data_IF_755085322064
#
_entry.id   IF_755085322064
#
_cell.length_a   1.000
_cell.length_b   1.000
_cell.length_c   1.000
_cell.angle_alpha   90.00
_cell.angle_beta   90.00
_cell.angle_gamma   90.00
#
_symmetry.space_group_name_H-M   'P 1'
#
loop_
_entity.id
_entity.type
_entity.pdbx_description
1 polymer ?
#
# COMPACT_ATOMS: atom_id res chain seq x y z
N UNK A 1 61.90 27.01 22.42
CA UNK A 1 62.39 25.94 22.44
C UNK A 1 61.50 25.21 23.38
N UNK A 2 60.74 24.14 22.86
CA UNK A 2 59.56 23.32 24.06
C UNK A 2 59.40 22.50 23.17
N UNK A 3 60.22 21.09 23.05
CA UNK A 3 60.04 20.10 22.17
C UNK A 3 58.26 19.09 22.38
N UNK A 4 57.16 18.88 21.70
CA UNK A 4 56.56 17.97 22.02
C UNK A 4 56.71 16.72 21.76
N UNK A 5 56.86 15.87 22.65
CA UNK A 5 56.74 14.40 22.29
C UNK A 5 54.96 13.98 21.54
N UNK A 6 55.63 13.70 20.20
CA UNK A 6 54.29 12.28 19.72
C UNK A 6 54.74 11.50 20.32
N UNK A 7 53.18 10.66 21.52
CA UNK A 7 53.10 9.94 21.40
C UNK A 7 52.60 8.63 20.30
N UNK A 8 53.79 7.49 20.15
CA UNK A 8 52.98 6.20 19.33
C UNK A 8 51.98 6.34 18.98
N UNK A 9 51.23 6.10 17.68
CA UNK A 9 50.11 5.49 17.57
C UNK A 9 49.77 3.40 17.23
N UNK A 10 49.36 3.27 18.43
CA UNK A 10 48.34 1.93 18.73
C UNK A 10 47.51 1.84 18.16
N UNK A 11 47.81 0.92 16.78
CA UNK A 11 46.52 0.32 16.08
C UNK A 11 45.73 -0.17 17.03
N UNK A 12 44.61 0.58 16.88
CA UNK A 12 43.30 -0.61 17.75
C UNK A 12 42.93 -1.86 16.43
N UNK A 13 43.24 -3.10 17.17
CA UNK A 13 42.27 -3.99 16.47
C UNK A 13 41.15 -4.25 15.64
N UNK A 14 40.98 -4.18 14.98
CA UNK A 14 39.25 -4.27 14.66
C UNK A 14 38.63 -3.84 13.71
N UNK A 15 39.60 -3.11 12.69
CA UNK A 15 38.69 -2.82 11.41
C UNK A 15 39.61 -3.28 10.23
N UNK A 16 38.97 -3.98 9.46
CA UNK A 16 39.73 -4.45 8.72
C UNK A 16 38.94 -4.03 7.03
N UNK A 17 39.49 -3.04 6.43
CA UNK A 17 39.04 -1.84 5.52
C UNK A 17 38.78 -3.29 3.96
N UNK A 18 37.29 -2.35 3.51
CA UNK A 18 36.69 -3.77 2.84
C UNK A 18 37.12 -3.22 1.20
N UNK A 19 37.84 -3.72 1.08
CA UNK A 19 38.68 -3.96 -0.63
C UNK A 19 40.13 -3.97 -0.80
N UNK A 20 40.94 -4.85 0.02
CA UNK A 20 41.94 -5.44 -0.07
C UNK A 20 42.06 -5.65 -1.93
N UNK A 21 42.67 -5.65 -2.95
CA UNK A 21 42.86 -5.88 -4.01
C UNK A 21 44.38 -7.47 -3.73
N UNK A 22 42.97 -8.14 -4.68
CA UNK A 22 43.63 -9.93 -4.67
C UNK A 22 44.82 -9.86 -4.79
N UNK A 23 46.02 -8.70 -5.46
CA UNK A 23 47.23 -8.84 -5.70
C UNK A 23 47.97 -8.82 -4.16
N UNK A 24 47.13 -7.49 -3.23
CA UNK A 24 47.96 -7.59 -2.06
C UNK A 24 47.71 -8.73 -1.11
N UNK A 25 46.65 -9.16 -0.89
CA UNK A 25 46.30 -10.33 -0.42
C UNK A 25 47.51 -11.91 -0.72
N UNK A 26 48.08 -11.74 -1.55
CA UNK A 26 48.77 -12.73 -2.51
C UNK A 26 50.21 -12.20 -2.02
N UNK A 27 50.33 -11.76 -1.67
CA UNK A 27 51.42 -11.20 -1.06
C UNK A 27 51.47 -11.15 0.05
N UNK A 28 50.86 -10.94 0.82
CA UNK A 28 50.66 -11.64 2.40
C UNK A 28 50.92 -12.87 2.73
N UNK A 29 50.15 -13.66 1.67
CA UNK A 29 49.81 -15.28 1.69
C UNK A 29 51.47 -15.97 1.52
N UNK A 30 52.13 -15.08 0.40
CA UNK A 30 53.72 -15.64 0.32
C UNK A 30 54.89 -15.44 1.24
N UNK A 31 54.45 -13.69 1.77
CA UNK A 31 55.13 -13.39 3.10
C UNK A 31 54.59 -14.87 4.15
N UNK A 32 54.12 -14.91 4.85
CA UNK A 32 53.13 -16.13 5.32
C UNK A 32 54.00 -17.66 4.35
N UNK A 33 54.60 -18.20 3.65
CA UNK A 33 55.06 -18.94 3.36
C UNK A 33 54.16 -20.07 2.51
N UNK A 34 52.55 -19.76 2.09
CA UNK A 34 52.16 -20.30 1.62
C UNK A 34 52.00 -20.48 0.03
N UNK A 35 51.97 -21.08 -0.61
CA UNK A 35 51.81 -21.17 -2.04
C UNK A 35 50.25 -21.47 -2.49
N UNK A 36 50.04 -20.01 -2.68
CA UNK A 36 49.08 -19.59 -3.17
C UNK A 36 48.99 -19.02 -4.55
N UNK A 37 48.09 -19.43 -5.91
CA UNK A 37 48.53 -19.30 -6.91
C UNK A 37 47.25 -17.57 -7.33
N UNK A 38 47.48 -16.95 -8.94
CA UNK A 38 46.41 -16.21 -9.01
C UNK A 38 44.99 -16.98 -9.51
N UNK A 39 44.94 -18.51 -9.52
CA UNK A 39 43.49 -19.11 -9.83
C UNK A 39 43.01 -19.40 -8.55
N UNK A 40 43.37 -19.20 -7.22
CA UNK A 40 42.31 -19.30 -5.94
C UNK A 40 41.44 -17.62 -5.79
N UNK A 41 40.43 -17.96 -5.23
CA UNK A 41 39.26 -17.04 -5.07
C UNK A 41 39.83 -16.31 -4.04
N UNK A 42 39.44 -15.37 -3.66
CA UNK A 42 39.91 -13.78 -2.52
C UNK A 42 39.72 -14.95 -1.60
N UNK A 43 38.18 -15.31 -1.30
CA UNK A 43 38.13 -16.28 0.08
C UNK A 43 38.80 -17.37 0.51
N UNK A 44 38.93 -17.78 -0.52
CA UNK A 44 40.46 -18.89 -0.12
C UNK A 44 42.00 -18.52 0.55
N UNK A 45 42.18 -17.21 -0.05
CA UNK A 45 43.19 -16.06 0.25
C UNK A 45 43.07 -15.90 1.83
N UNK A 46 41.83 -15.92 1.84
CA UNK A 46 41.70 -14.93 3.47
C UNK A 46 41.69 -16.06 4.37
N UNK A 47 40.87 -16.73 3.72
CA UNK A 47 40.93 -18.44 4.60
C UNK A 47 42.07 -19.04 5.16
N UNK A 48 43.00 -19.02 4.11
CA UNK A 48 44.39 -19.83 4.42
C UNK A 48 45.28 -18.84 4.92
N UNK A 49 45.26 -17.26 5.05
CA UNK A 49 45.98 -16.46 6.20
C UNK A 49 45.13 -16.70 7.50
N UNK A 50 44.00 -16.79 7.52
CA UNK A 50 43.74 -16.79 8.63
C UNK A 50 44.00 -18.06 9.50
N UNK A 51 43.93 -19.33 8.61
CA UNK A 51 44.56 -20.77 9.49
C UNK A 51 46.25 -20.59 10.25
N UNK A 52 46.83 -19.42 9.67
CA UNK A 52 48.05 -19.55 10.22
C UNK A 52 48.18 -18.40 11.58
N UNK A 53 47.31 -17.90 11.26
CA UNK A 53 47.62 -16.42 12.49
C UNK A 53 46.72 -17.05 13.87
N UNK A 54 46.25 -18.21 13.58
CA UNK A 54 45.51 -19.08 15.61
C UNK A 54 47.00 -19.74 15.89
N UNK A 55 47.22 -19.00 17.18
CA UNK A 55 48.32 -19.50 18.39
C UNK A 55 47.68 -21.03 18.53
N UNK A 56 48.69 -22.27 18.31
CA UNK A 56 48.39 -23.67 18.89
C UNK A 56 48.07 -23.78 20.29
N UNK A 57 47.38 -24.18 20.59
CA UNK A 57 46.49 -24.44 21.83
C UNK A 57 46.19 -25.55 21.65
N UNK A 58 46.91 -26.86 22.29
CA UNK A 58 46.48 -28.25 22.49
C UNK A 58 45.44 -29.15 21.90
N UNK A 59 45.93 -30.37 21.20
CA UNK A 59 45.31 -31.56 20.97
C UNK A 59 45.52 -32.41 22.35
N UNK A 60 44.21 -32.29 22.60
CA UNK A 60 44.48 -34.22 23.42
C UNK A 60 43.13 -35.00 23.14
N UNK A 61 42.91 -36.06 22.29
CA UNK A 61 42.54 -36.68 21.99
C UNK A 61 40.91 -37.07 22.86
N UNK A 62 39.92 -37.30 21.97
CA UNK A 62 38.65 -38.39 22.52
C UNK A 62 38.38 -38.74 21.18
N UNK A 63 38.53 -39.92 20.54
CA UNK A 63 38.38 -40.74 19.49
C UNK A 63 37.01 -41.04 20.40
N UNK A 64 35.56 -41.19 20.04
CA UNK A 64 34.41 -42.17 20.51
C UNK A 64 33.45 -41.82 18.73
N UNK A 65 33.29 -43.01 18.11
CA UNK A 65 32.47 -43.42 17.65
C UNK A 65 31.34 -42.88 18.13
N UNK A 66 30.34 -41.93 16.86
CA UNK A 66 29.18 -42.67 17.16
C UNK A 66 28.46 -42.09 15.78
N UNK A 67 27.60 -42.87 14.84
CA UNK A 67 27.36 -42.91 13.48
C UNK A 67 25.83 -42.14 13.87
N UNK A 68 24.99 -41.09 13.22
CA UNK A 68 23.94 -40.68 13.53
C UNK A 68 23.08 -42.00 13.08
N UNK A 69 22.22 -42.66 13.98
CA UNK A 69 21.30 -43.44 13.66
C UNK A 69 20.54 -42.69 12.97
N UNK A 70 20.04 -42.82 11.75
CA UNK A 70 18.52 -42.87 11.08
C UNK A 70 17.37 -43.21 12.00
N UNK A 71 16.69 -42.44 12.83
CA UNK A 71 15.42 -42.49 13.60
C UNK A 71 14.59 -43.28 12.34
N UNK A 72 14.44 -43.63 11.84
CA UNK A 72 13.12 -44.33 11.04
C UNK A 72 11.89 -44.14 11.98
N UNK A 73 10.98 -42.96 11.50
CA UNK A 73 9.88 -42.31 11.82
C UNK A 73 8.99 -43.80 11.39
N UNK A 74 8.53 -44.12 12.18
CA UNK A 74 7.32 -45.31 12.18
C UNK A 74 6.07 -45.00 11.54
N UNK A 75 5.84 -44.52 10.10
CA UNK A 75 4.27 -44.15 9.76
C UNK A 75 3.27 -44.84 10.06
N UNK A 76 2.62 -44.19 11.38
CA UNK A 76 1.29 -45.51 11.08
C UNK A 76 0.41 -45.28 9.87
N UNK A 77 0.27 -46.46 10.21
CA UNK A 77 -0.45 -47.37 9.11
C UNK A 77 -2.02 -46.70 8.90
N UNK A 78 -2.11 -45.52 8.02
CA UNK A 78 -3.52 -45.38 7.42
C UNK A 78 -3.27 -43.98 6.16
N UNK A 79 -3.57 -44.48 4.88
CA UNK A 79 -3.76 -43.67 3.78
C UNK A 79 -2.23 -43.23 3.13
N UNK A 80 -2.04 -44.17 1.57
CA UNK A 80 -1.36 -43.67 0.90
C UNK A 80 -1.31 -42.04 0.44
N UNK A 81 -0.37 -41.24 0.98
CA UNK A 81 -0.21 -40.27 0.73
C UNK A 81 -0.05 -39.76 -0.86
N UNK A 82 -0.79 -38.91 -2.05
CA UNK A 82 -0.76 -39.09 -3.17
C UNK A 82 0.44 -38.98 -3.74
N UNK A 83 0.83 -38.81 -5.09
CA UNK A 83 2.03 -38.50 -5.67
C UNK A 83 2.32 -37.34 -5.36
N UNK A 84 1.32 -36.36 -5.43
CA UNK A 84 1.18 -34.76 -5.29
C UNK A 84 1.84 -34.19 -3.95
N UNK A 85 1.17 -35.03 -3.28
CA UNK A 85 1.62 -34.73 -1.67
C UNK A 85 3.35 -35.15 -1.23
N UNK A 86 3.76 -35.96 -1.96
CA UNK A 86 4.78 -36.91 -1.63
C UNK A 86 5.83 -35.43 -2.62
N UNK A 87 5.71 -34.95 -3.93
CA UNK A 87 6.28 -34.24 -4.58
C UNK A 87 6.51 -32.38 -3.99
N UNK A 88 5.40 -32.10 -3.16
CA UNK A 88 5.01 -30.94 -2.22
C UNK A 88 6.15 -31.03 -1.17
N UNK A 89 6.07 -32.54 -0.71
CA UNK A 89 7.22 -32.39 0.97
C UNK A 89 8.64 -32.43 0.53
N UNK A 90 8.92 -33.34 -0.47
CA UNK A 90 10.37 -33.03 -1.39
C UNK A 90 10.78 -31.52 -2.10
N UNK A 91 10.21 -30.93 -2.30
CA UNK A 91 10.12 -29.61 -2.66
C UNK A 91 10.46 -28.71 -1.44
N UNK A 92 9.53 -29.20 -0.51
CA UNK A 92 9.77 -28.43 0.40
C UNK A 92 10.96 -28.53 1.29
N UNK A 93 11.18 -29.73 1.20
CA UNK A 93 12.44 -30.16 2.34
C UNK A 93 13.82 -29.51 1.14
N UNK A 94 13.94 -29.67 0.10
CA UNK A 94 14.55 -28.99 -0.44
C UNK A 94 15.06 -27.69 -0.43
N UNK A 95 13.78 -26.91 -0.25
CA UNK A 95 13.57 -25.34 -0.28
C UNK A 95 14.66 -24.82 1.10
N UNK A 96 14.20 -25.95 2.40
CA UNK A 96 14.86 -25.73 3.57
C UNK A 96 16.14 -25.81 3.60
N UNK A 97 16.65 -27.11 3.17
CA UNK A 97 17.98 -27.49 2.37
C UNK A 97 19.04 -26.22 1.94
N UNK A 98 18.09 -25.99 0.61
CA UNK A 98 18.43 -24.47 0.19
C UNK A 98 18.60 -23.41 0.88
N UNK A 99 17.93 -23.18 1.67
CA UNK A 99 17.72 -21.95 2.88
C UNK A 99 18.93 -21.95 3.69
N UNK A 100 19.28 -23.15 4.41
CA UNK A 100 19.98 -23.49 5.34
C UNK A 100 21.50 -23.60 4.59
N UNK A 101 21.59 -23.56 3.16
CA UNK A 101 22.77 -23.27 3.30
C UNK A 101 23.32 -22.30 2.52
N UNK A 102 22.43 -21.25 2.26
CA UNK A 102 22.84 -19.75 2.42
C UNK A 102 22.37 -19.42 1.17
N UNK A 103 21.60 -20.49 0.11
CA UNK A 103 21.29 -20.16 -1.20
C UNK A 103 19.91 -19.17 -1.50
N UNK A 104 19.90 -18.68 -1.84
CA UNK A 104 19.05 -17.40 -1.56
C UNK A 104 18.48 -16.73 -2.82
N UNK A 105 18.86 -17.55 -3.73
CA UNK A 105 18.55 -17.38 -5.36
C UNK A 105 17.05 -17.53 -5.78
N UNK A 106 15.95 -17.00 -5.96
CA UNK A 106 14.71 -17.22 -6.33
C UNK A 106 14.94 -18.05 -7.48
N UNK A 107 14.10 -19.27 -7.27
CA UNK A 107 14.03 -19.91 -8.66
C UNK A 107 12.21 -19.63 -9.20
N UNK A 108 12.49 -20.20 -10.59
CA UNK A 108 11.04 -20.81 -11.03
C UNK A 108 10.86 -21.32 -10.70
N UNK A 109 8.91 -22.14 -11.30
CA UNK A 109 8.61 -23.35 -11.05
C UNK A 109 8.88 -24.72 -11.54
N UNK A 110 10.19 -24.20 -12.35
CA UNK A 110 10.95 -25.33 -13.19
C UNK A 110 12.30 -25.67 -12.53
N UNK A 111 12.66 -24.73 -10.86
CA UNK A 111 14.08 -24.81 -10.22
C UNK A 111 14.83 -24.22 -10.45
N UNK A 112 15.38 -23.83 -12.09
CA UNK A 112 15.97 -22.84 -12.91
C UNK A 112 16.35 -21.54 -11.83
N UNK A 113 17.28 -20.99 -11.57
CA UNK A 113 17.97 -20.05 -10.69
C UNK A 113 17.28 -18.92 -12.00
N UNK A 114 16.34 -17.90 -11.33
CA UNK A 114 16.12 -16.56 -11.69
C UNK A 114 17.05 -16.00 -11.64
N UNK A 115 17.78 -15.35 -13.30
CA UNK A 115 18.95 -14.52 -13.27
C UNK A 115 17.79 -13.64 -13.00
N UNK A 116 18.66 -12.55 -12.39
CA UNK A 116 18.06 -11.13 -12.24
C UNK A 116 18.49 -10.32 -13.17
N UNK A 117 17.49 -9.93 -14.35
CA UNK A 117 17.72 -9.37 -15.19
C UNK A 117 18.46 -7.83 -14.38
N UNK A 118 19.84 -7.77 -15.68
CA UNK A 118 20.58 -6.88 -14.83
C UNK A 118 19.69 -5.53 -14.18
N UNK A 119 20.84 -4.50 -14.15
CA UNK A 119 20.46 -3.29 -13.45
C UNK A 119 19.20 -2.25 -14.08
N UNK A 120 18.25 -2.53 -13.40
CA UNK A 120 16.88 -1.76 -14.36
C UNK A 120 17.20 -0.30 -14.77
N UNK A 121 16.75 -0.51 -16.40
CA UNK A 121 17.13 0.80 -17.24
C UNK A 121 17.24 2.11 -16.59
N UNK A 122 17.78 3.30 -16.60
CA UNK A 122 17.65 4.14 -16.01
C UNK A 122 16.78 5.19 -17.10
N UNK A 123 15.43 5.11 -16.04
CA UNK A 123 14.07 5.67 -16.29
C UNK A 123 14.35 7.21 -16.58
N UNK A 124 13.68 7.72 -17.75
CA UNK A 124 14.14 9.24 -17.63
C UNK A 124 13.21 9.84 -16.53
N UNK A 125 13.32 11.10 -15.59
CA UNK A 125 12.32 11.56 -14.83
C UNK A 125 10.94 11.49 -15.00
N UNK A 126 10.06 11.17 -14.44
CA UNK A 126 8.73 11.30 -14.08
C UNK A 126 8.10 12.16 -14.67
N UNK A 127 8.99 13.77 -14.74
CA UNK A 127 8.13 15.24 -15.68
C UNK A 127 8.30 14.61 -17.02
N UNK A 128 9.43 14.55 -17.53
CA UNK A 128 10.23 14.19 -18.72
C UNK A 128 9.15 13.32 -19.61
N UNK A 129 9.03 12.14 -19.17
CA UNK A 129 7.96 11.49 -18.97
C UNK A 129 6.26 11.45 -19.68
N UNK A 130 6.15 12.85 -18.94
CA UNK A 130 4.82 12.96 -18.92
C UNK A 130 4.24 13.77 -20.03
N UNK A 131 2.94 14.30 -20.57
CA UNK A 131 2.95 14.56 -21.62
C UNK A 131 3.48 15.97 -22.05
N UNK A 132 2.72 17.18 -23.00
CA UNK A 132 3.43 18.42 -22.78
C UNK A 132 2.59 19.56 -21.75
N UNK A 133 1.27 19.17 -21.69
CA UNK A 133 0.72 19.65 -21.39
C UNK A 133 0.58 19.56 -19.58
N UNK A 134 0.63 18.19 -19.42
CA UNK A 134 1.25 18.13 -17.72
C UNK A 134 2.63 18.94 -17.39
N UNK A 135 3.34 18.84 -18.01
CA UNK A 135 4.54 19.31 -17.89
C UNK A 135 4.17 20.73 -17.97
N UNK A 136 3.77 21.80 -18.71
CA UNK A 136 3.53 22.75 -18.51
C UNK A 136 2.60 23.06 -16.88
N UNK A 137 2.06 22.30 -16.84
CA UNK A 137 0.98 22.32 -15.41
C UNK A 137 2.22 22.23 -14.45
N UNK A 138 2.85 21.54 -14.54
CA UNK A 138 3.85 20.82 -13.24
C UNK A 138 4.78 22.46 -12.93
N UNK A 139 5.19 23.11 -14.21
CA UNK A 139 5.88 24.51 -13.95
C UNK A 139 5.20 25.48 -12.94
N UNK A 140 3.92 25.51 -13.24
CA UNK A 140 3.23 26.48 -12.59
C UNK A 140 3.32 25.66 -10.56
N UNK A 141 3.72 24.68 -10.50
CA UNK A 141 4.14 24.22 -8.80
C UNK A 141 5.00 23.90 -8.51
N UNK A 142 5.45 24.27 -7.28
CA UNK A 142 6.95 23.95 -6.34
C UNK A 142 6.53 22.81 -5.98
N UNK A 143 6.76 21.54 -5.87
CA UNK A 143 6.88 20.00 -5.36
C UNK A 143 7.52 20.17 -3.98
N UNK A 144 8.15 21.15 -3.46
CA UNK A 144 8.66 21.31 -2.14
C UNK A 144 8.41 22.64 -1.30
N UNK A 145 7.67 23.06 -2.03
CA UNK A 145 6.71 24.11 -1.26
C UNK A 145 5.34 23.10 -0.90
N UNK A 146 5.13 23.85 0.68
CA UNK A 146 3.78 23.74 1.27
C UNK A 146 2.85 24.62 1.03
N UNK A 147 1.72 24.88 0.02
CA UNK A 147 0.77 25.93 -0.12
C UNK A 147 -0.90 25.70 1.47
N UNK A 148 -1.28 26.74 1.46
CA UNK A 148 -2.51 26.69 1.92
C UNK A 148 -3.47 25.77 1.44
N UNK A 149 -4.42 25.74 2.56
CA UNK A 149 -5.92 25.22 1.38
C UNK A 149 -5.95 25.53 0.35
N UNK A 150 -6.37 27.27 0.55
CA UNK A 150 -7.19 27.57 -0.46
C UNK A 150 -6.01 28.30 -1.27
N UNK A 151 -5.10 28.37 -1.59
CA UNK A 151 -3.96 28.48 -2.80
C UNK A 151 -4.28 27.41 -3.47
N UNK A 152 -3.87 26.31 -2.80
CA UNK A 152 -3.77 24.52 -3.16
C UNK A 152 -4.93 24.37 -4.03
N UNK A 153 -6.09 25.15 -3.52
CA UNK A 153 -7.48 24.47 -4.78
C UNK A 153 -7.26 25.81 -5.58
N UNK A 154 -7.07 26.62 -6.09
CA UNK A 154 -6.94 27.78 -6.99
C UNK A 154 -5.88 27.09 -7.54
N UNK A 155 -4.60 26.66 -7.39
CA UNK A 155 -3.33 26.22 -8.28
C UNK A 155 -3.83 25.06 -8.76
N UNK A 156 -4.70 24.15 -8.40
CA UNK A 156 -5.15 23.06 -8.59
C UNK A 156 -6.11 23.24 -9.82
N UNK A 157 -7.56 24.08 -9.99
CA UNK A 157 -8.03 25.05 -11.02
C UNK A 157 -7.25 25.23 -12.04
N UNK A 158 -5.98 26.00 -11.96
CA UNK A 158 -4.99 26.57 -12.97
C UNK A 158 -4.46 25.96 -13.47
N UNK A 159 -3.93 24.52 -13.15
CA UNK A 159 -3.05 23.73 -13.45
C UNK A 159 -3.35 22.25 -13.64
N UNK A 160 -4.93 22.41 -14.42
CA UNK A 160 -5.78 20.99 -15.10
C UNK A 160 -5.39 21.18 -16.35
N UNK A 161 -4.68 19.82 -16.84
CA UNK A 161 -4.27 19.80 -17.91
C UNK A 161 -5.35 18.80 -19.10
N UNK A 162 -6.47 18.83 -18.40
CA UNK A 162 -7.94 18.61 -19.45
C UNK A 162 -8.39 19.28 -20.03
N UNK A 163 -9.16 18.37 -21.14
CA UNK A 163 -10.07 19.36 -21.89
C UNK A 163 -11.66 19.26 -21.30
N UNK A 164 -11.57 18.18 -20.41
CA UNK A 164 -12.94 17.71 -20.18
C UNK A 164 -12.85 18.46 -18.38
N UNK A 165 -14.59 18.61 -18.07
CA UNK A 165 -14.73 19.03 -16.56
C UNK A 165 -13.66 18.12 -15.68
N UNK A 166 -12.56 18.45 -15.50
CA UNK A 166 -11.99 17.45 -14.22
C UNK A 166 -12.67 17.59 -13.01
N UNK A 167 -12.38 16.30 -12.26
CA UNK A 167 -12.46 15.99 -10.59
C UNK A 167 -11.72 16.78 -10.02
N UNK A 168 -11.73 17.87 -8.91
CA UNK A 168 -10.67 18.28 -7.57
C UNK A 168 -11.04 16.94 -6.53
N UNK A 169 -9.73 16.11 -6.32
CA UNK A 169 -9.26 15.58 -5.65
C UNK A 169 -8.80 15.83 -4.01
N UNK A 170 -9.26 15.62 -3.17
CA UNK A 170 -8.34 15.47 -1.94
C UNK A 170 -7.71 14.39 -1.16
N UNK A 171 -6.53 13.99 -1.28
CA UNK A 171 -5.64 13.19 -0.31
C UNK A 171 -4.98 12.85 0.73
N UNK A 172 -5.56 12.36 1.67
CA UNK A 172 -5.41 12.52 3.53
C UNK A 172 -4.24 11.70 3.55
N UNK A 173 -3.30 11.43 4.23
CA UNK A 173 -2.52 10.78 4.59
C UNK A 173 -2.26 10.82 6.03
N UNK A 174 -3.17 9.24 6.81
CA UNK A 174 -3.66 9.44 7.82
C UNK A 174 -2.63 8.59 8.88
N UNK A 175 -2.32 9.06 10.16
CA UNK A 175 -1.13 7.82 10.76
C UNK A 175 -1.75 7.18 11.46
N UNK A 176 -2.54 5.99 11.15
CA UNK A 176 -3.72 5.05 11.58
C UNK A 176 -2.97 4.06 10.88
N UNK A 177 -3.38 2.60 11.63
CA UNK A 177 -2.80 1.63 10.59
C UNK A 177 -4.56 1.03 10.90
N UNK A 178 -4.49 0.45 9.52
CA UNK A 178 -5.68 0.09 8.73
C UNK A 178 -6.01 -1.23 8.96
N UNK A 179 -4.75 -1.75 9.77
CA UNK A 179 -4.89 -3.86 10.08
C UNK A 179 -5.93 -3.44 11.48
N UNK A 180 -6.48 -2.88 12.19
CA UNK A 180 -6.78 -2.63 13.76
C UNK A 180 -8.33 -2.14 13.21
N UNK A 181 -9.40 -2.64 13.74
CA UNK A 181 -10.30 -2.80 13.49
C UNK A 181 -10.90 -1.10 14.08
N UNK A 182 -10.24 -0.73 15.13
CA UNK A 182 -10.69 0.55 15.13
C UNK A 182 -10.40 1.76 15.17
N UNK A 183 -9.08 1.85 14.33
CA UNK A 183 -8.58 2.71 13.01
C UNK A 183 -8.84 2.47 11.75
N UNK A 184 -9.77 1.59 11.83
CA UNK A 184 -10.27 1.33 10.10
C UNK A 184 -11.13 2.90 9.87
N UNK A 185 -11.11 3.62 9.82
CA UNK A 185 -11.67 4.99 9.36
C UNK A 185 -12.90 4.95 8.04
N UNK A 186 -14.12 4.85 8.48
CA UNK A 186 -15.05 4.96 7.47
C UNK A 186 -16.03 5.81 8.25
N UNK A 187 -16.88 6.61 7.34
CA UNK A 187 -17.72 7.17 7.48
C UNK A 187 -18.11 8.45 6.31
N UNK A 188 -18.98 9.27 6.39
CA UNK A 188 -19.29 10.13 5.20
C UNK A 188 -19.84 11.46 5.90
N UNK A 189 -19.64 12.00 4.59
CA UNK A 189 -19.89 13.67 4.75
C UNK A 189 -20.76 14.30 3.61
N UNK A 190 -21.70 15.15 4.63
CA UNK A 190 -22.16 15.96 3.31
C UNK A 190 -21.77 16.87 2.41
N UNK A 191 -21.05 17.21 1.48
CA UNK A 191 -20.76 18.51 0.80
C UNK A 191 -21.54 19.55 0.61
N UNK A 192 -21.64 20.84 0.95
CA UNK A 192 -23.16 21.90 0.81
C UNK A 192 -23.19 22.05 -0.45
N UNK A 193 -21.93 22.01 -1.48
CA UNK A 193 -22.42 22.48 -2.75
C UNK A 193 -22.33 20.94 -3.50
N UNK A 194 -22.41 20.02 -3.17
CA UNK A 194 -22.72 18.91 -3.91
C UNK A 194 -21.36 18.19 -4.42
N UNK A 195 -21.37 17.10 -5.38
CA UNK A 195 -19.77 16.39 -5.80
C UNK A 195 -19.94 17.05 -7.43
N UNK A 196 -21.05 17.58 -7.62
CA UNK A 196 -21.05 17.89 -9.37
C UNK A 196 -21.19 16.59 -10.86
N UNK A 197 -21.77 15.87 -9.75
CA UNK A 197 -21.92 14.45 -10.73
C UNK A 197 -23.58 14.22 -10.47
N UNK A 198 -24.48 14.27 -11.43
CA UNK A 198 -25.81 13.54 -11.44
C UNK A 198 -25.12 11.78 -10.98
N UNK A 199 -26.24 12.32 -9.63
CA UNK A 199 -26.69 10.53 -8.77
C UNK A 199 -27.21 10.02 -9.22
N UNK A 200 -27.42 8.90 -9.80
CA UNK A 200 -28.17 8.15 -9.96
C UNK A 200 -29.05 7.49 -8.57
N UNK A 201 -30.35 7.13 -8.13
CA UNK A 201 -30.36 7.09 -6.57
C UNK A 201 -31.35 5.47 -7.05
N UNK A 202 -30.65 3.84 -6.62
CA UNK A 202 -32.17 3.22 -6.42
C UNK A 202 -32.66 3.31 -5.18
N UNK A 203 -33.58 2.93 -4.92
CA UNK A 203 -34.53 2.38 -3.64
C UNK A 203 -34.53 1.21 -3.52
N UNK A 204 -34.27 0.17 -2.73
CA UNK A 204 -34.89 -1.10 -2.47
C UNK A 204 -35.61 -1.19 -0.99
N UNK A 205 -36.82 -1.12 -0.78
CA UNK A 205 -37.88 -0.79 -0.14
C UNK A 205 -39.22 -1.71 0.08
N UNK A 206 -40.16 -1.62 1.11
CA UNK A 206 -41.15 -2.30 0.92
C UNK A 206 -42.21 -1.29 0.13
N UNK A 207 -43.24 -1.64 -0.38
CA UNK A 207 -44.13 -0.72 -1.44
C UNK A 207 -44.71 0.50 -0.82
N UNK A 208 -44.70 0.28 0.78
CA UNK A 208 -45.56 1.63 1.69
C UNK A 208 -44.35 2.72 1.26
N UNK A 209 -43.04 2.74 0.90
CA UNK A 209 -42.36 3.35 1.21
C UNK A 209 -41.83 4.07 -0.07
N UNK A 210 -42.73 3.42 -1.53
CA UNK A 210 -41.89 3.50 -2.84
C UNK A 210 -42.25 5.12 -3.27
N UNK A 211 -43.80 5.33 -2.44
CA UNK A 211 -44.58 6.78 -3.06
C UNK A 211 -43.12 8.43 -2.58
N UNK A 212 -42.80 7.71 -1.46
CA UNK A 212 -42.09 8.68 -0.17
C UNK A 212 -40.62 8.68 -1.10
N UNK A 213 -40.44 7.57 -1.52
CA UNK A 213 -38.77 7.05 -2.19
C UNK A 213 -38.81 8.17 -3.59
N UNK A 214 -39.68 7.92 -4.49
CA UNK A 214 -40.41 8.59 -5.56
C UNK A 214 -40.18 9.99 -5.52
N UNK A 215 -40.67 10.72 -4.24
CA UNK A 215 -41.39 11.68 -3.96
C UNK A 215 -39.97 12.81 -3.57
N UNK A 216 -38.95 11.66 -3.16
CA UNK A 216 -37.35 12.46 -2.49
C UNK A 216 -36.75 12.25 -3.87
N UNK A 217 -37.11 12.14 -5.24
CA UNK A 217 -36.25 11.98 -6.45
C UNK A 217 -35.54 10.98 -6.54
N UNK A 218 -36.00 9.52 -5.91
CA UNK A 218 -35.08 8.47 -6.76
C UNK A 218 -35.15 7.85 -7.96
N UNK A 219 -34.50 7.70 -8.23
CA UNK A 219 -34.49 7.23 -10.30
C UNK A 219 -35.47 6.30 -10.40
N UNK A 220 -34.58 5.10 -9.75
CA UNK A 220 -35.21 3.58 -9.55
C UNK A 220 -35.96 3.33 -8.38
N UNK A 221 -37.05 2.71 -7.87
CA UNK A 221 -37.60 2.10 -6.99
C UNK A 221 -38.27 1.19 -7.06
N UNK A 222 -38.21 -0.12 -6.03
CA UNK A 222 -38.76 -1.16 -6.74
C UNK A 222 -38.24 -2.43 -5.54
N UNK A 223 -38.93 -3.16 -5.67
CA UNK A 223 -38.68 -4.70 -4.96
C UNK A 223 -38.68 -5.90 -5.83
N UNK A 224 -39.57 -6.84 -6.02
CA UNK A 224 -39.07 -7.64 -6.88
C UNK A 224 -38.56 -7.39 -8.25
N UNK A 225 -39.23 -6.60 -8.85
CA UNK A 225 -38.59 -5.65 -10.17
C UNK A 225 -36.95 -5.53 -9.79
N UNK A 226 -37.15 -5.10 -9.07
CA UNK A 226 -35.48 -4.60 -8.70
C UNK A 226 -34.32 -5.62 -8.83
N UNK A 227 -35.08 -6.82 -7.58
CA UNK A 227 -34.59 -7.90 -8.04
C UNK A 227 -34.11 -8.72 -9.48
N UNK A 228 -35.03 -8.54 -10.03
CA UNK A 228 -34.98 -9.17 -11.48
C UNK A 228 -34.00 -8.82 -12.44
N UNK A 229 -33.89 -7.09 -12.38
CA UNK A 229 -33.16 -6.67 -12.98
C UNK A 229 -31.37 -6.84 -12.50
N UNK A 230 -31.16 -6.93 -11.44
CA UNK A 230 -29.53 -7.46 -10.69
C UNK A 230 -29.90 -8.95 -11.05
N UNK A 231 -30.72 -10.26 -11.03
CA UNK A 231 -30.50 -11.04 -12.05
C UNK A 231 -29.87 -11.11 -13.81
N UNK A 232 -30.44 -9.55 -13.96
CA UNK A 232 -29.84 -9.58 -15.62
C UNK A 232 -28.46 -9.00 -15.27
N UNK A 233 -27.92 -8.93 -14.09
CA UNK A 233 -26.93 -7.69 -13.96
C UNK A 233 -26.96 -6.35 -14.58
N UNK A 234 -28.14 -6.15 -14.66
CA UNK A 234 -28.31 -4.57 -15.55
C UNK A 234 -27.94 -3.36 -13.81
N UNK A 235 -27.08 -3.06 -13.94
CA UNK A 235 -26.96 -2.01 -12.80
C UNK A 235 -26.70 -0.49 -13.82
N UNK A 236 -27.99 0.48 -13.49
CA UNK A 236 -28.47 1.57 -13.53
C UNK A 236 -28.16 2.60 -12.81
N UNK A 237 -27.73 2.41 -11.79
CA UNK A 237 -27.45 3.42 -10.21
C UNK A 237 -25.91 3.40 -10.38
N UNK A 238 -26.18 4.87 -9.18
CA UNK A 238 -24.45 5.14 -8.87
C UNK A 238 -24.63 4.73 -7.54
N UNK A 239 -25.76 5.13 -6.54
CA UNK A 239 -25.91 4.38 -5.27
C UNK A 239 -27.30 3.92 -4.80
N UNK A 240 -27.27 3.05 -3.94
CA UNK A 240 -28.21 2.08 -3.46
C UNK A 240 -28.47 2.15 -2.14
N UNK A 241 -29.35 2.35 -1.66
CA UNK A 241 -30.33 2.65 -0.81
C UNK A 241 -31.30 1.58 -0.36
N UNK A 242 -31.36 1.05 1.18
CA UNK A 242 -31.91 -0.29 0.91
C UNK A 242 -32.31 -0.25 2.87
N UNK A 243 -33.92 -0.90 2.80
CA UNK A 243 -34.66 -0.55 4.25
C UNK A 243 -33.75 -1.91 4.81
N UNK A 244 -33.67 -1.97 6.47
CA UNK A 244 -32.75 -3.10 6.81
C UNK A 244 -33.35 -4.35 6.87
N UNK A 245 -34.56 -4.58 6.83
CA UNK A 245 -35.54 -5.64 6.43
C UNK A 245 -34.96 -6.56 4.80
N UNK A 246 -34.84 -5.51 4.41
CA UNK A 246 -34.61 -6.15 2.68
C UNK A 246 -33.06 -6.26 2.85
N UNK A 247 -31.97 -6.23 3.57
CA UNK A 247 -30.80 -6.74 3.47
C UNK A 247 -30.35 -7.84 3.27
N UNK A 248 -31.25 -8.68 4.03
CA UNK A 248 -30.95 -10.59 3.51
C UNK A 248 -31.09 -10.64 1.67
N UNK A 249 -31.94 -9.87 1.71
CA UNK A 249 -32.53 -10.13 -0.22
C UNK A 249 -31.43 -10.21 -1.10
N UNK A 250 -30.59 -8.55 -0.51
CA UNK A 250 -29.53 -8.33 -1.17
C UNK A 250 -27.97 -9.36 -0.93
N UNK A 251 -28.08 -10.19 -0.24
CA UNK A 251 -26.61 -11.01 0.02
C UNK A 251 -26.64 -11.74 -0.55
N UNK A 252 -27.51 -12.20 -1.69
CA UNK A 252 -26.84 -12.93 -2.86
C UNK A 252 -26.68 -12.39 -3.86
N UNK A 253 -26.72 -11.29 -4.26
CA UNK A 253 -25.88 -10.34 -4.97
C UNK A 253 -24.76 -9.27 -4.48
N UNK A 254 -24.40 -9.76 -3.42
CA UNK A 254 -22.98 -8.85 -2.60
C UNK A 254 -22.11 -9.21 -3.93
N UNK A 255 -21.70 -10.40 -4.46
CA UNK A 255 -20.82 -10.91 -5.25
C UNK A 255 -20.95 -9.56 -6.85
N UNK A 256 -22.36 -9.30 -6.75
CA UNK A 256 -22.22 -8.14 -8.18
C UNK A 256 -21.84 -6.93 -7.52
N UNK A 257 -22.58 -6.54 -6.26
CA UNK A 257 -22.64 -5.07 -5.70
C UNK A 257 -21.46 -4.63 -5.28
N UNK A 258 -20.74 -5.76 -4.38
CA UNK A 258 -19.54 -5.57 -3.58
C UNK A 258 -18.19 -5.04 -4.14
N UNK A 259 -17.63 -5.30 -5.16
CA UNK A 259 -16.51 -5.23 -6.14
C UNK A 259 -16.72 -3.41 -6.71
N UNK A 260 -18.23 -3.42 -7.32
CA UNK A 260 -18.65 -2.15 -7.52
C UNK A 260 -18.59 -1.29 -6.38
N UNK A 261 -18.95 -1.67 -5.03
CA UNK A 261 -18.96 -0.55 -3.98
C UNK A 261 -20.40 0.13 -4.10
N UNK A 262 -21.53 -0.67 -4.06
CA UNK A 262 -22.58 -0.28 -4.52
C UNK A 262 -23.70 -1.09 -3.26
N UNK A 263 -22.95 -2.27 -2.98
CA UNK A 263 -23.47 -2.67 -1.99
C UNK A 263 -23.95 -1.70 -0.25
N UNK A 264 -24.98 -1.47 -0.27
CA UNK A 264 -25.41 -0.71 1.14
C UNK A 264 -24.84 -0.97 2.25
N UNK A 265 -24.94 -0.30 3.44
CA UNK A 265 -23.90 -0.35 4.57
C UNK A 265 -24.09 0.86 5.38
N UNK A 266 -24.79 -0.01 6.85
CA UNK A 266 -25.53 1.07 7.81
C UNK A 266 -24.50 2.61 7.91
N UNK A 267 -22.91 2.11 7.88
CA UNK A 267 -21.82 3.08 8.34
C UNK A 267 -21.88 4.51 7.63
N UNK A 268 -22.68 3.97 5.62
CA UNK A 268 -22.70 4.88 5.06
C UNK A 268 -23.80 6.03 5.13
N UNK A 269 -24.79 4.91 5.83
CA UNK A 269 -26.39 5.76 5.95
C UNK A 269 -27.43 5.41 5.30
N UNK A 270 -26.55 4.43 4.01
CA UNK A 270 -27.55 4.13 3.03
C UNK A 270 -28.13 2.67 3.31
N UNK A 271 -28.44 2.24 4.25
CA UNK A 271 -28.85 1.39 5.15
C UNK A 271 -29.70 2.45 5.94
N UNK A 272 -31.15 2.32 5.87
CA UNK A 272 -31.63 3.58 6.39
C UNK A 272 -33.22 2.66 6.47
N UNK A 273 -34.10 3.48 7.63
CA UNK A 273 -35.52 3.38 8.16
C UNK A 273 -36.10 4.32 7.40
N UNK A 274 -35.72 5.24 7.26
CA UNK A 274 -36.28 6.88 6.26
C UNK A 274 -35.66 6.55 5.49
N UNK A 275 -36.40 6.22 3.76
CA UNK A 275 -35.88 6.10 3.06
C UNK A 275 -36.00 7.56 1.96
N UNK A 276 -36.94 8.24 2.63
CA UNK A 276 -37.34 9.64 2.12
C UNK A 276 -35.97 10.76 2.28
N UNK A 277 -35.48 10.87 3.66
CA UNK A 277 -34.54 11.31 4.02
C UNK A 277 -33.03 10.75 3.44
N UNK A 278 -33.20 9.14 3.40
CA UNK A 278 -31.67 8.80 2.72
C UNK A 278 -31.46 9.15 1.46
N UNK A 279 -32.64 9.17 0.56
CA UNK A 279 -32.69 9.45 -0.65
C UNK A 279 -32.32 11.30 -1.52
N UNK A 280 -32.54 11.99 -0.31
CA UNK A 280 -32.44 13.34 -0.22
C UNK A 280 -31.52 13.72 -0.05
N UNK A 281 -30.21 13.22 1.02
CA UNK A 281 -29.05 13.42 1.83
C UNK A 281 -28.10 12.71 0.59
N UNK A 282 -28.55 11.61 -0.53
CA UNK A 282 -27.52 11.05 -1.34
C UNK A 282 -27.84 12.17 -2.45
N UNK A 283 -29.18 12.77 -2.79
CA UNK A 283 -29.01 13.38 -4.01
C UNK A 283 -28.08 15.02 -3.49
N UNK A 284 -28.56 15.42 -2.48
CA UNK A 284 -27.83 16.51 -1.89
C UNK A 284 -25.95 16.08 -2.20
N UNK A 285 -25.38 15.48 -2.47
CA UNK A 285 -24.11 15.39 -1.99
C UNK A 285 -23.22 14.40 -1.05
N UNK A 286 -23.68 13.62 -0.38
CA UNK A 286 -23.49 13.02 0.75
C UNK A 286 -22.61 11.65 -0.10
N UNK A 287 -21.34 11.96 0.39
CA UNK A 287 -20.04 11.38 -0.02
C UNK A 287 -19.38 9.91 1.19
N UNK A 288 -19.34 8.79 0.80
CA UNK A 288 -18.59 8.23 1.58
C UNK A 288 -16.87 8.51 1.48
N UNK A 289 -16.36 8.19 2.50
CA UNK A 289 -14.74 8.34 2.88
C UNK A 289 -14.31 6.98 3.51
N UNK A 290 -13.19 6.01 3.52
CA UNK A 290 -12.40 5.04 3.67
C UNK A 290 -11.24 5.18 3.88
N UNK A 291 -10.90 4.77 5.13
CA UNK A 291 -9.18 4.36 4.56
C UNK A 291 -8.78 3.41 3.82
N UNK A 292 -8.01 3.79 3.36
CA UNK A 292 -7.02 2.37 2.49
C UNK A 292 -6.16 1.72 3.32
N UNK A 293 -5.61 0.98 2.34
CA UNK A 293 -4.43 -0.24 2.87
C UNK A 293 -3.10 0.52 2.96
N UNK A 294 -2.89 1.64 2.44
CA UNK A 294 -1.99 2.25 2.89
C UNK A 294 -1.85 3.60 4.02
N UNK A 295 -2.89 3.49 5.05
CA UNK A 295 -3.77 4.82 5.63
C UNK A 295 -4.03 5.93 4.61
N UNK A 296 -4.31 5.98 3.59
CA UNK A 296 -4.53 7.37 3.09
C UNK A 296 -6.23 7.24 2.54
N UNK A 297 -7.24 8.47 3.02
CA UNK A 297 -8.33 8.89 2.51
C UNK A 297 -8.31 9.44 1.23
N UNK A 298 -9.17 9.17 0.10
CA UNK A 298 -9.38 9.60 -0.97
C UNK A 298 -10.87 10.22 -1.20
N UNK A 299 -10.77 11.61 -1.38
CA UNK A 299 -12.29 12.05 -1.65
C UNK A 299 -12.14 12.86 -3.13
N UNK A 300 -13.32 12.76 -4.06
CA UNK A 300 -13.63 14.03 -5.01
C UNK A 300 -14.45 15.31 -4.23
N UNK A 301 -13.65 16.15 -4.15
CA UNK A 301 -14.39 17.48 -3.12
C UNK A 301 -15.51 18.14 -4.35
N UNK A 302 -14.92 18.15 -5.60
CA UNK A 302 -16.46 18.64 -6.72
C UNK A 302 -15.32 18.80 -7.99
N UNK A 303 -15.79 19.29 -8.63
CA UNK A 303 -15.52 19.75 -10.37
C UNK A 303 -14.71 21.04 -10.10
N UNK A 304 -13.78 21.20 -10.98
CA UNK A 304 -12.85 22.58 -11.59
C UNK A 304 -14.11 23.69 -12.10
N UNK A 305 -15.18 23.32 -12.63
CA UNK A 305 -16.07 24.25 -13.15
C UNK A 305 -17.08 24.97 -12.05
N UNK A 306 -17.03 24.17 -10.47
CA UNK A 306 -17.99 24.93 -9.26
C UNK A 306 -16.67 26.20 -8.93
N UNK A 307 -15.51 26.82 -9.60
CA UNK A 307 -14.42 27.53 -8.86
C UNK A 307 -14.23 27.65 -7.61
N UNK A 308 -12.62 28.23 -7.46
CA UNK A 308 -11.93 27.79 -6.16
C UNK A 308 -13.51 27.90 -4.89
N UNK A 309 -14.03 28.98 -4.90
CA UNK A 309 -15.33 29.28 -3.42
C UNK A 309 -15.95 27.91 -2.60
N UNK A 310 -16.26 27.06 -3.96
CA UNK A 310 -17.42 26.14 -3.64
C UNK A 310 -16.23 25.10 -3.32
N UNK A 311 -15.35 24.92 -3.90
CA UNK A 311 -14.45 23.56 -3.81
C UNK A 311 -13.49 23.66 -2.31
N UNK A 312 -13.20 24.82 -1.73
CA UNK A 312 -13.31 25.11 -0.48
C UNK A 312 -13.89 25.01 0.42
N UNK A 313 -15.29 25.56 0.57
CA UNK A 313 -16.09 25.08 1.20
C UNK A 313 -16.25 23.67 1.70
N UNK A 314 -16.34 23.22 0.52
CA UNK A 314 -16.54 21.25 0.21
C UNK A 314 -15.17 20.73 1.04
N UNK A 315 -14.17 21.50 0.63
CA UNK A 315 -12.76 20.80 1.19
C UNK A 315 -12.77 21.42 2.91
N UNK A 316 -13.45 22.32 3.31
CA UNK A 316 -13.63 22.20 4.89
C UNK A 316 -14.62 21.62 5.48
N UNK A 317 -15.77 21.26 4.97
CA UNK A 317 -16.82 20.47 5.65
C UNK A 317 -16.31 18.40 5.75
N UNK A 318 -15.52 18.58 4.55
CA UNK A 318 -14.61 17.27 4.54
C UNK A 318 -13.64 17.41 5.47
N UNK A 319 -12.90 17.91 5.87
CA UNK A 319 -10.79 17.99 7.09
C UNK A 319 -12.25 18.41 8.79
N UNK A 320 -13.79 18.80 8.55
CA UNK A 320 -14.31 19.24 9.80
C UNK A 320 -14.67 17.51 10.12
N UNK A 321 -15.32 17.11 9.11
CA UNK A 321 -15.80 15.16 9.11
C UNK A 321 -14.80 14.44 9.53
N UNK A 322 -13.17 14.11 9.14
CA UNK A 322 -12.23 13.76 9.24
C UNK A 322 -11.88 14.62 10.54
N UNK A 323 -11.71 15.15 11.65
CA UNK A 323 -11.13 15.81 12.25
C UNK A 323 -12.23 14.90 13.63
N UNK A 324 -13.58 14.87 12.98
CA UNK A 324 -14.68 14.63 14.50
C UNK A 324 -14.35 13.27 14.20
N UNK A 325 -13.79 12.11 13.54
CA UNK A 325 -13.60 10.35 13.26
C UNK A 325 -12.11 10.65 13.58
N UNK A 326 -11.17 10.47 14.38
CA UNK A 326 -10.06 10.93 14.61
C UNK A 326 -10.53 9.55 15.88
N UNK A 327 -9.83 8.62 16.24
CA UNK A 327 -9.83 7.74 17.01
C UNK A 327 -8.81 8.02 18.12
N UNK A 328 -9.36 7.89 19.38
CA UNK A 328 -8.79 8.24 20.60
C UNK A 328 -7.68 7.40 21.13
N UNK A 329 -7.73 6.08 20.11
CA UNK A 329 -5.93 5.48 20.56
C UNK A 329 -4.67 5.82 19.83
N UNK A 330 -4.81 7.25 19.19
CA UNK A 330 -4.06 7.64 18.15
C UNK A 330 -3.53 8.88 19.26
N UNK A 331 -2.24 8.07 19.24
CA UNK A 331 -1.46 9.44 19.85
C UNK A 331 -0.54 9.73 19.06
N UNK A 332 -0.39 11.31 19.26
CA UNK A 332 0.47 12.08 17.99
C UNK A 332 -0.82 13.06 17.01
N UNK A 333 0.21 13.04 16.30
CA UNK A 333 -0.27 14.15 14.97
C UNK A 333 -1.04 12.78 14.31
N UNK A 334 -2.70 13.69 13.81
CA UNK A 334 -3.44 12.26 13.27
C UNK A 334 -3.52 12.56 11.41
N UNK A 335 -2.30 13.83 10.79
CA UNK A 335 -2.38 13.74 9.39
C UNK A 335 -1.38 13.81 9.06
N UNK A 336 -0.72 12.84 8.54
CA UNK A 336 0.52 13.15 8.01
C UNK A 336 1.18 13.80 7.10
N UNK A 337 0.13 13.99 5.63
CA UNK A 337 0.27 14.94 4.74
C UNK A 337 -1.34 14.72 3.86
N UNK A 338 -1.16 16.01 3.51
CA UNK A 338 -2.08 16.74 2.52
C UNK A 338 -1.70 17.08 1.12
N UNK A 339 -2.79 16.61 0.05
CA UNK A 339 -2.30 16.55 -1.15
C UNK A 339 -3.54 16.99 -1.98
N UNK A 340 -3.99 18.32 -2.62
CA UNK A 340 -4.87 17.95 -3.38
C UNK A 340 -4.13 18.01 -5.22
N UNK A 341 -5.59 17.08 -5.87
CA UNK A 341 -4.94 16.91 -7.26
C UNK A 341 -6.30 17.17 -7.64
N UNK A 342 -5.79 17.64 -9.39
CA UNK A 342 -6.93 17.65 -10.07
C UNK A 342 -6.81 15.97 -11.07
N UNK A 343 -7.93 15.34 -12.12
CA UNK A 343 -8.03 14.41 -12.50
C UNK A 343 -7.02 14.69 -14.27
N UNK A 344 -6.10 13.79 -13.67
CA UNK A 344 -4.41 13.85 -14.84
C UNK A 344 -3.64 15.10 -14.35
N UNK A 345 -4.32 15.98 -13.50
CA UNK A 345 -2.94 16.49 -13.14
C UNK A 345 -1.66 16.77 -11.68
N UNK A 346 -1.25 17.46 -11.82
CA UNK A 346 -0.30 17.74 -10.24
C UNK A 346 -0.57 17.24 -9.39
N UNK A 347 -0.12 16.99 -8.64
CA UNK A 347 -0.12 17.00 -7.26
C UNK A 347 0.39 18.27 -6.41
N UNK A 348 -0.39 18.95 -5.53
CA UNK A 348 0.12 20.02 -4.76
C UNK A 348 0.03 19.41 -3.41
N UNK A 349 0.78 19.79 -2.59
CA UNK A 349 1.07 19.80 -1.27
C UNK A 349 0.56 20.94 -0.61
N UNK A 350 -0.42 20.33 0.50
CA UNK A 350 -1.14 21.55 1.70
C UNK A 350 -0.54 21.35 2.59
N UNK A 351 -0.22 22.40 3.54
CA UNK A 351 0.11 22.64 4.97
C UNK A 351 -0.59 21.36 5.49
N UNK A 352 -0.15 21.24 6.78
CA UNK A 352 -0.90 20.48 7.56
C UNK A 352 -1.81 21.40 9.11
N UNK A 353 -3.16 21.52 8.62
CA UNK A 353 -4.04 22.32 9.63
C UNK A 353 -5.38 21.61 10.45
N UNK A 354 -4.69 20.08 9.82
CA UNK A 354 -5.98 18.96 10.75
C UNK A 354 -5.05 18.48 11.87
N UNK A 355 -5.09 19.16 13.52
CA UNK A 355 -4.45 18.44 14.50
C UNK A 355 -5.60 17.06 15.14
#
# INVERSE_FOLDING_TARGET
>A
MLGGRKKPFVPQKGFIPIMAKKADLLAQATALGLKLTDKNTIAEIESAIASVDAPAAEIVAAVVEDAPVVEEVQTAKSGKRSEKALAEADAKAEKEARKAAGDTTPVDEEGNAIVKKGPRPVTRPILERRGKNYQKAAELVDFKKLYTLDEAVELASKTNPSKFDASVEIHVRLNVDPRQADQNIRATVSLPNGTGKTIRVAVFAPEADHAAATAAGADVVGDEEFLAQLDKETINFDILIATPQYMPRLGKYARLLGPRGLMPNPKSGSVATDVAKATTEAKAGKVEYRVDKQAIVHLGVGKVSFGAAKLQENAKSFFESLSAQKPTTIKGGYVKSISVSTTQGPSIKVENFVN
#
